data_IF_713556654842
#
_entry.id   IF_713556654842
#
_cell.length_a   1.000
_cell.length_b   1.000
_cell.length_c   1.000
_cell.angle_alpha   90.00
_cell.angle_beta   90.00
_cell.angle_gamma   90.00
#
_symmetry.space_group_name_H-M   'P 1'
#
loop_
_entity.id
_entity.type
_entity.pdbx_description
1 polymer ?
#
# COMPACT_ATOMS: atom_id res chain seq x y z
N UNK A 1 -17.37 12.28 5.95
CA UNK A 1 -16.41 11.33 6.51
C UNK A 1 -15.38 12.09 7.25
N UNK A 2 -14.56 12.48 8.17
CA UNK A 2 -13.56 12.97 8.88
C UNK A 2 -12.41 13.25 7.89
N UNK A 3 -11.91 14.27 8.25
CA UNK A 3 -10.67 14.72 7.36
C UNK A 3 -9.20 14.13 7.57
N UNK A 4 -9.03 13.30 8.77
CA UNK A 4 -8.35 12.31 9.13
C UNK A 4 -8.59 11.03 8.45
N UNK A 5 -9.46 10.54 8.07
CA UNK A 5 -9.89 9.06 7.39
C UNK A 5 -9.74 9.21 6.00
N UNK A 6 -9.87 11.02 5.58
CA UNK A 6 -9.56 10.91 3.80
C UNK A 6 -8.14 10.70 3.62
N UNK A 7 -7.15 11.59 4.82
CA UNK A 7 -5.75 11.43 4.85
C UNK A 7 -5.14 9.75 4.34
N UNK A 8 -5.55 9.75 5.55
CA UNK A 8 -5.42 7.89 5.67
C UNK A 8 -5.70 7.14 4.13
N UNK A 9 -6.70 7.41 3.74
CA UNK A 9 -6.67 6.92 2.15
C UNK A 9 -5.79 7.35 1.41
N UNK A 10 -5.67 8.69 1.64
CA UNK A 10 -4.98 9.47 0.35
C UNK A 10 -3.21 8.50 0.82
N UNK A 11 -3.12 8.63 1.82
CA UNK A 11 -1.59 8.01 2.09
C UNK A 11 -1.30 6.98 1.69
N UNK A 12 -2.83 5.76 1.79
CA UNK A 12 -2.37 4.30 1.34
C UNK A 12 -2.40 4.96 -0.24
N UNK A 13 -2.89 5.34 -0.89
CA UNK A 13 -3.42 5.53 -2.32
C UNK A 13 -2.15 5.98 -3.02
N UNK A 14 -1.19 6.45 -2.22
CA UNK A 14 0.32 6.93 -2.57
C UNK A 14 1.28 5.87 -2.32
N UNK A 15 1.37 5.03 -1.35
CA UNK A 15 1.90 3.98 -1.29
C UNK A 15 1.31 3.21 -2.09
N UNK A 16 0.63 2.70 -2.43
CA UNK A 16 -0.19 1.33 -3.17
C UNK A 16 0.88 1.03 -4.74
N UNK A 17 1.38 2.27 -5.36
CA UNK A 17 2.73 1.67 -6.45
C UNK A 17 3.81 1.04 -5.92
N UNK A 18 3.94 1.39 -4.59
CA UNK A 18 5.38 1.37 -4.12
C UNK A 18 4.79 -0.06 -2.96
N UNK A 19 3.81 -0.93 -3.29
CA UNK A 19 3.20 -1.90 -2.16
C UNK A 19 4.02 -3.09 -2.28
N UNK A 20 4.08 -3.74 -3.79
CA UNK A 20 5.05 -4.92 -4.09
C UNK A 20 6.62 -4.96 -3.54
N UNK A 21 6.89 -3.92 -3.69
CA UNK A 21 8.58 -3.17 -3.01
C UNK A 21 8.69 -3.77 -1.08
N UNK A 22 7.43 -3.59 -0.75
CA UNK A 22 7.02 -2.86 1.10
C UNK A 22 7.16 -4.81 0.92
N UNK A 23 5.97 -5.52 0.33
CA UNK A 23 5.84 -6.81 -0.07
C UNK A 23 7.18 -7.78 0.42
N UNK A 24 7.83 -7.78 -0.91
CA UNK A 24 9.13 -7.83 -1.33
C UNK A 24 10.48 -7.71 0.29
N UNK A 25 10.34 -6.48 0.35
CA UNK A 25 11.28 -6.10 1.59
C UNK A 25 10.88 -6.92 2.87
N UNK A 26 9.72 -7.15 3.14
CA UNK A 26 9.45 -7.97 4.42
C UNK A 26 9.80 -9.22 4.33
N UNK A 27 9.14 -9.88 2.96
CA UNK A 27 9.67 -11.39 2.45
C UNK A 27 11.37 -11.63 2.86
N UNK A 28 11.87 -10.51 2.21
CA UNK A 28 13.43 -10.76 2.35
C UNK A 28 13.61 -10.38 4.13
N UNK A 29 13.28 -9.63 4.75
CA UNK A 29 13.22 -9.81 6.03
C UNK A 29 13.36 -10.74 6.93
N UNK A 30 12.07 -11.88 6.46
CA UNK A 30 11.97 -12.76 6.84
C UNK A 30 12.99 -14.03 6.42
N UNK A 31 12.76 -14.01 5.28
CA UNK A 31 13.52 -14.93 5.04
C UNK A 31 15.32 -14.93 5.05
N UNK A 32 15.68 -13.60 5.82
CA UNK A 32 16.85 -13.50 6.29
C UNK A 32 17.10 -12.62 7.59
N UNK A 33 17.00 -13.30 8.85
CA UNK A 33 16.34 -12.60 10.14
C UNK A 33 17.78 -12.30 9.91
N UNK A 34 17.76 -10.56 10.06
CA UNK A 34 19.74 -10.05 10.95
C UNK A 34 19.56 -10.61 12.07
N UNK A 35 20.32 -11.15 12.44
CA UNK A 35 21.00 -12.03 13.71
C UNK A 35 21.90 -10.87 14.07
N UNK A 36 21.81 -10.09 15.28
CA UNK A 36 22.81 -9.34 15.55
C UNK A 36 24.37 -9.96 15.65
N UNK A 37 25.19 -9.59 15.22
CA UNK A 37 26.62 -10.17 15.48
C UNK A 37 26.97 -9.80 16.93
N UNK A 38 26.96 -10.56 17.77
CA UNK A 38 27.37 -10.64 18.76
C UNK A 38 28.81 -10.82 19.17
N UNK A 39 28.90 -9.52 18.96
CA UNK A 39 30.81 -9.13 19.32
C UNK A 39 31.21 -9.69 20.31
N UNK A 40 30.94 -10.72 21.44
CA UNK A 40 31.68 -10.95 22.33
C UNK A 40 32.61 -12.26 22.18
N UNK A 41 33.51 -11.98 21.66
CA UNK A 41 34.45 -12.64 21.66
C UNK A 41 35.07 -13.12 22.46
N UNK A 42 34.18 -13.98 23.60
CA UNK A 42 34.83 -14.74 24.73
C UNK A 42 34.47 -16.44 24.41
N UNK A 43 35.41 -17.45 24.34
CA UNK A 43 35.52 -18.56 24.31
C UNK A 43 35.00 -19.34 24.40
N UNK A 44 34.28 -20.38 24.46
CA UNK A 44 33.70 -21.87 24.93
C UNK A 44 32.91 -22.49 23.93
N UNK A 45 33.50 -23.71 23.03
CA UNK A 45 32.74 -24.85 22.49
C UNK A 45 31.24 -25.02 21.95
N UNK A 46 31.64 -25.85 20.91
CA UNK A 46 30.36 -25.82 19.73
C UNK A 46 30.02 -27.02 20.52
N UNK A 47 28.32 -26.71 20.15
CA UNK A 47 27.28 -27.86 19.96
C UNK A 47 26.48 -27.59 19.00
N UNK A 48 26.59 -28.72 17.67
CA UNK A 48 25.66 -28.73 17.08
C UNK A 48 24.50 -29.13 16.99
N UNK A 49 23.04 -28.80 17.00
CA UNK A 49 22.00 -29.23 16.82
C UNK A 49 20.85 -28.78 15.50
N UNK A 50 21.27 -29.23 14.69
CA UNK A 50 19.82 -28.90 13.42
C UNK A 50 18.35 -29.18 13.71
N UNK A 51 17.28 -28.56 12.77
CA UNK A 51 17.72 -27.07 12.20
C UNK A 51 16.18 -26.74 12.66
N UNK A 52 16.33 -25.47 13.50
CA UNK A 52 15.09 -24.98 13.88
C UNK A 52 14.72 -23.68 12.85
N UNK A 53 15.58 -23.41 12.00
CA UNK A 53 15.30 -22.38 10.74
C UNK A 53 13.92 -22.64 10.03
N UNK A 54 14.01 -24.38 9.79
CA UNK A 54 13.09 -24.88 8.76
C UNK A 54 11.64 -24.64 8.99
N UNK A 55 11.17 -24.77 10.58
CA UNK A 55 9.62 -24.46 10.80
C UNK A 55 9.40 -23.37 11.44
N UNK A 56 10.88 -22.42 11.98
CA UNK A 56 10.42 -20.83 12.13
C UNK A 56 10.23 -20.24 10.56
N UNK A 57 10.63 -20.54 9.71
CA UNK A 57 11.01 -20.00 8.30
C UNK A 57 9.06 -20.45 7.63
N UNK A 58 8.89 -21.83 7.88
CA UNK A 58 7.61 -21.90 7.75
C UNK A 58 6.00 -21.21 8.34
N UNK A 59 6.37 -21.03 9.53
CA UNK A 59 5.55 -20.17 10.20
C UNK A 59 5.52 -18.83 10.11
N UNK A 60 6.72 -17.99 9.91
CA UNK A 60 6.87 -16.81 9.67
C UNK A 60 6.56 -16.00 8.12
N UNK A 61 5.99 -16.94 7.44
CA UNK A 61 6.01 -16.51 5.73
C UNK A 61 4.71 -15.98 5.83
N UNK A 62 3.39 -17.09 6.36
CA UNK A 62 2.21 -17.32 6.20
C UNK A 62 1.70 -16.73 7.31
N UNK A 63 1.92 -16.29 8.41
CA UNK A 63 1.45 -15.21 8.98
C UNK A 63 1.86 -14.03 9.41
N UNK A 64 2.74 -13.29 8.67
CA UNK A 64 2.69 -11.86 8.87
C UNK A 64 1.40 -11.20 8.09
N UNK A 65 0.80 -10.64 9.44
CA UNK A 65 -0.50 -9.81 9.17
C UNK A 65 -0.26 -8.48 8.98
N UNK A 66 1.17 -7.77 8.37
CA UNK A 66 1.43 -6.59 7.63
C UNK A 66 1.82 -7.32 6.18
N UNK A 67 1.63 -8.03 5.74
CA UNK A 67 2.14 -8.46 4.26
C UNK A 67 0.29 -8.74 4.21
N UNK A 68 -0.24 -9.52 4.85
CA UNK A 68 -1.69 -9.53 4.32
C UNK A 68 -2.55 -8.33 4.43
N UNK A 69 -2.41 -7.40 5.24
CA UNK A 69 -2.54 -6.26 5.37
C UNK A 69 -2.30 -5.15 3.95
N UNK A 70 -1.53 -5.48 3.31
CA UNK A 70 -0.77 -4.93 2.43
C UNK A 70 -1.15 -5.51 1.30
N UNK A 71 -1.34 -7.10 0.94
CA UNK A 71 -2.03 -7.69 0.02
C UNK A 71 -3.48 -7.45 0.02
N UNK A 72 -3.99 -7.05 0.95
CA UNK A 72 -5.34 -6.58 1.32
C UNK A 72 -5.74 -5.60 0.76
N UNK A 73 -5.02 -4.39 0.77
CA UNK A 73 -5.07 -2.76 0.36
C UNK A 73 -4.52 -2.64 -0.83
N UNK A 74 -3.87 -3.45 -1.49
CA UNK A 74 -3.35 -3.61 -3.52
C UNK A 74 -5.16 -4.19 -3.57
N UNK A 75 -5.57 -5.02 -3.29
CA UNK A 75 -6.79 -5.69 -3.75
C UNK A 75 -7.32 -5.53 -3.60
N UNK A 76 -7.99 -4.52 -2.59
CA UNK A 76 -9.08 -3.44 -2.81
C UNK A 76 -8.87 -2.56 -3.05
N UNK A 77 -7.60 -1.60 -3.79
CA UNK A 77 -7.43 -0.80 -4.63
C UNK A 77 -7.61 -0.87 -6.23
N UNK A 78 -7.30 -2.42 -6.42
CA UNK A 78 -7.77 -3.00 -7.57
C UNK A 78 -9.33 -2.69 -7.89
N UNK A 79 -9.57 -4.03 -7.16
CA UNK A 79 -11.08 -3.86 -7.15
C UNK A 79 -12.03 -2.48 -7.37
N UNK A 80 -10.90 -1.33 -6.84
CA UNK A 80 -12.00 -0.02 -6.99
C UNK A 80 -11.20 0.37 -8.26
N UNK A 81 -10.25 0.25 -9.01
CA UNK A 81 -9.93 0.83 -10.06
C UNK A 81 -10.95 0.32 -11.00
N UNK A 82 -11.25 -1.39 -10.99
CA UNK A 82 -11.81 -1.73 -12.12
C UNK A 82 -13.33 -1.46 -12.24
N UNK A 83 -13.65 -0.99 -10.97
CA UNK A 83 -15.27 -0.78 -11.16
C UNK A 83 -15.16 1.03 -11.31
N UNK A 84 -14.30 1.14 -11.87
CA UNK A 84 -14.40 2.87 -12.04
C UNK A 84 -14.21 3.46 -13.62
N UNK A 85 -14.72 4.33 -14.46
CA UNK A 85 -14.06 4.98 -15.08
C UNK A 85 -12.84 5.33 -15.67
N UNK A 86 -12.17 5.11 -16.80
CA UNK A 86 -11.42 6.02 -17.41
C UNK A 86 -11.19 7.54 -16.92
N UNK A 87 -11.78 8.32 -16.90
CA UNK A 87 -11.85 9.76 -16.15
C UNK A 87 -11.13 9.83 -14.80
N UNK A 88 -11.75 8.69 -13.52
CA UNK A 88 -11.55 8.50 -12.53
C UNK A 88 -10.49 7.76 -12.30
N UNK A 89 -9.61 6.98 -13.08
CA UNK A 89 -8.24 6.19 -13.17
C UNK A 89 -7.44 7.40 -13.28
N UNK A 90 -7.50 8.19 -14.53
CA UNK A 90 -6.51 9.21 -14.65
C UNK A 90 -6.39 10.24 -13.68
N UNK A 91 -7.46 10.81 -13.29
CA UNK A 91 -7.11 11.34 -11.85
C UNK A 91 -6.52 10.72 -10.76
N UNK A 92 -6.93 9.79 -10.08
CA UNK A 92 -6.13 9.31 -9.55
C UNK A 92 -4.82 8.85 -9.29
N UNK A 93 -4.16 8.10 -10.72
CA UNK A 93 -3.18 8.05 -11.04
C UNK A 93 -2.65 9.04 -11.06
N UNK A 94 -2.79 10.02 -11.77
CA UNK A 94 -1.67 11.30 -11.91
C UNK A 94 -1.76 12.15 -10.34
N UNK A 95 -2.82 11.97 -9.25
CA UNK A 95 -2.88 12.89 -8.30
C UNK A 95 -2.14 11.80 -7.03
N UNK A 96 -2.23 10.64 -7.20
CA UNK A 96 -1.97 9.93 -6.22
C UNK A 96 -0.80 8.79 -6.24
N UNK A 97 -0.75 7.97 -7.35
CA UNK A 97 0.19 7.32 -7.97
C UNK A 97 1.36 7.53 -8.47
N UNK A 98 1.69 9.31 -8.69
CA UNK A 98 2.73 9.85 -8.69
C UNK A 98 3.15 10.19 -7.60
N UNK A 99 4.79 10.14 -7.91
CA UNK A 99 5.54 10.60 -6.65
C UNK A 99 5.43 12.20 -6.82
N UNK A 100 5.50 12.98 -7.91
CA UNK A 100 5.52 14.24 -8.24
C UNK A 100 4.38 14.26 -8.86
N UNK A 101 3.13 15.35 -8.68
CA UNK A 101 1.78 14.69 -9.97
C UNK A 101 2.41 16.30 -10.47
N UNK A 102 2.36 16.41 -11.73
CA UNK A 102 2.04 17.24 -12.92
C UNK A 102 1.52 18.26 -12.94
N UNK A 103 0.06 17.76 -12.67
CA UNK A 103 -1.17 18.72 -12.27
C UNK A 103 -1.88 18.37 -10.93
N UNK A 104 -3.11 19.72 -11.17
CA UNK A 104 -3.61 19.53 -9.98
C UNK A 104 -5.19 19.62 -10.54
N UNK A 105 -6.08 18.20 -10.10
CA UNK A 105 -7.50 18.36 -10.53
C UNK A 105 -8.08 19.32 -11.52
N UNK A 106 -7.44 20.31 -10.92
CA UNK A 106 -8.16 21.57 -12.15
C UNK A 106 -7.54 21.53 -12.89
N UNK A 107 -5.65 21.29 -13.24
CA UNK A 107 -4.96 21.54 -14.00
C UNK A 107 -4.82 20.30 -14.99
N UNK A 108 -5.65 19.14 -14.57
CA UNK A 108 -6.17 17.90 -15.50
C UNK A 108 -7.75 18.50 -16.28
N UNK A 109 -8.43 19.10 -15.81
CA UNK A 109 -9.54 19.85 -16.90
C UNK A 109 -8.83 20.46 -17.45
N UNK A 110 -8.06 21.51 -17.17
CA UNK A 110 -7.73 22.64 -18.21
C UNK A 110 -6.54 22.32 -19.14
N UNK A 111 -6.04 21.13 -19.24
CA UNK A 111 -5.42 20.49 -20.26
C UNK A 111 -6.07 19.18 -20.89
N UNK A 112 -7.45 19.38 -20.88
CA UNK A 112 -8.24 18.06 -21.77
C UNK A 112 -7.92 16.64 -21.67
N UNK A 113 -7.27 16.51 -20.19
CA UNK A 113 -6.87 15.30 -19.71
C UNK A 113 -8.45 14.56 -19.16
N UNK A 114 -9.30 15.19 -19.11
CA UNK A 114 -10.39 14.56 -18.56
C UNK A 114 -11.52 14.83 -19.30
N UNK A 115 -12.69 14.00 -19.91
CA UNK A 115 -13.63 14.59 -20.53
C UNK A 115 -15.07 15.03 -19.19
N UNK A 116 -14.46 14.95 -18.75
CA UNK A 116 -15.53 15.86 -17.74
C UNK A 116 -15.04 17.31 -17.16
N UNK A 117 -16.18 18.00 -16.67
CA UNK A 117 -15.76 19.61 -16.21
C UNK A 117 -15.40 19.49 -14.70
N UNK A 118 -14.58 20.41 -14.27
CA UNK A 118 -14.02 21.06 -12.68
C UNK A 118 -14.73 19.83 -11.61
N UNK A 119 -16.38 20.71 -11.62
CA UNK A 119 -16.99 19.64 -10.34
C UNK A 119 -17.63 18.42 -10.50
N UNK A 120 -17.64 18.26 -11.83
CA UNK A 120 -17.84 16.86 -12.00
C UNK A 120 -16.37 15.96 -11.79
N UNK A 121 -14.89 16.21 -11.40
CA UNK A 121 -13.87 15.33 -11.55
C UNK A 121 -13.28 15.73 -9.78
N UNK A 122 -14.14 17.07 -9.27
CA UNK A 122 -14.44 16.53 -7.71
C UNK A 122 -15.19 15.85 -7.38
N UNK A 123 -16.39 15.02 -7.50
CA UNK A 123 -17.46 14.43 -7.17
C UNK A 123 -16.62 13.49 -7.49
N UNK A 124 -16.03 12.53 -8.96
CA UNK A 124 -15.40 11.19 -9.09
C UNK A 124 -14.25 10.65 -7.97
N UNK A 125 -13.33 12.02 -7.54
CA UNK A 125 -12.46 11.96 -6.83
C UNK A 125 -12.77 11.58 -5.64
N UNK A 126 -13.96 12.34 -4.69
CA UNK A 126 -14.63 12.37 -3.50
C UNK A 126 -15.12 10.91 -3.21
N UNK A 127 -15.98 10.74 -4.34
CA UNK A 127 -16.84 9.35 -4.73
C UNK A 127 -15.49 8.32 -4.31
N UNK A 128 -14.80 8.12 -5.31
CA UNK A 128 -13.65 6.76 -5.12
C UNK A 128 -12.92 7.04 -3.44
N UNK A 129 -12.68 8.09 -3.55
CA UNK A 129 -12.00 8.04 -1.72
C UNK A 129 -12.93 7.56 -1.21
N UNK A 130 -14.14 8.20 -1.14
CA UNK A 130 -15.51 7.54 -0.24
C UNK A 130 -15.49 5.73 -0.39
N UNK A 131 -15.46 5.44 -1.61
CA UNK A 131 -15.26 3.82 -1.70
C UNK A 131 -14.13 3.08 -1.16
N UNK A 132 -13.02 3.32 -1.55
CA UNK A 132 -12.15 3.38 -1.09
C UNK A 132 -11.86 3.08 0.74
N UNK A 133 -12.10 4.16 1.20
CA UNK A 133 -12.35 4.09 3.12
C UNK A 133 -13.31 2.72 3.33
N UNK A 134 -14.21 2.52 2.60
CA UNK A 134 -15.87 1.65 3.15
C UNK A 134 -15.14 0.32 2.74
N UNK A 135 -14.72 0.34 1.74
CA UNK A 135 -13.87 -0.94 1.42
C UNK A 135 -12.81 -1.38 2.43
N UNK A 136 -11.74 -0.41 2.83
CA UNK A 136 -10.74 -0.54 3.78
C UNK A 136 -11.53 -0.49 5.39
N UNK A 137 -12.61 -0.80 5.50
CA UNK A 137 -12.80 -0.29 7.04
C UNK A 137 -12.84 0.83 7.59
N UNK A 138 -12.03 1.97 7.03
CA UNK A 138 -11.60 3.18 7.74
C UNK A 138 -13.14 4.37 7.66
N UNK A 139 -14.13 3.72 7.24
CA UNK A 139 -15.28 4.54 7.10
C UNK A 139 -16.14 4.57 8.57
N UNK A 140 -15.73 6.13 9.32
CA UNK A 140 -16.27 6.35 10.60
C UNK A 140 -17.37 6.74 10.21
N UNK A 141 -18.71 5.47 10.28
CA UNK A 141 -20.06 6.16 10.68
C UNK A 141 -20.97 7.32 11.77
#
# INVERSE_FOLDING_TARGET
>A
MKRTTIRKVEDILRDYPKIDKYVEKREQELRYPTVPRDDNVGGGKAQYKYPETTLNTIITIDDDRRINALKHQREVIDDCLDDVGHDTEVIITELYFRNHPRYTLVGLVDNNLLSVGKARAYELRNAFVNECAKRLGLYDL
#
